data_IF_181640833081
#
_entry.id   IF_181640833081
#
_cell.length_a   1.000
_cell.length_b   1.000
_cell.length_c   1.000
_cell.angle_alpha   90.00
_cell.angle_beta   90.00
_cell.angle_gamma   90.00
#
_symmetry.space_group_name_H-M   'P 1'
#
loop_
_entity.id
_entity.type
_entity.pdbx_description
1 polymer ?
#
# COMPACT_ATOMS: atom_id res chain seq x y z
N UNK A 1 -39.35 5.40 -28.84
CA UNK A 1 -39.60 6.75 -28.29
C UNK A 1 -39.83 7.12 -27.24
N UNK A 2 -38.45 7.31 -26.09
CA UNK A 2 -39.21 7.34 -24.90
C UNK A 2 -39.52 9.06 -24.56
N UNK A 3 -40.83 9.36 -23.85
CA UNK A 3 -41.47 10.59 -24.06
C UNK A 3 -41.23 11.35 -22.87
N UNK A 4 -41.00 13.05 -23.12
CA UNK A 4 -40.42 13.67 -21.98
C UNK A 4 -41.59 14.27 -20.91
N UNK A 5 -41.38 14.61 -19.58
CA UNK A 5 -39.85 15.13 -19.15
C UNK A 5 -39.32 13.82 -18.28
N UNK A 6 -38.09 14.17 -18.88
CA UNK A 6 -37.15 13.36 -17.93
C UNK A 6 -36.21 14.38 -17.24
N UNK A 7 -36.33 14.58 -16.15
CA UNK A 7 -35.21 15.60 -15.75
C UNK A 7 -34.05 14.87 -15.74
N UNK A 8 -32.64 14.79 -15.96
CA UNK A 8 -31.60 14.39 -16.18
C UNK A 8 -31.56 14.55 -14.35
N UNK A 9 -31.32 13.49 -13.68
CA UNK A 9 -30.37 13.12 -12.39
C UNK A 9 -29.67 14.00 -12.39
N UNK A 10 -28.63 14.14 -12.76
CA UNK A 10 -26.89 15.21 -12.89
C UNK A 10 -27.29 16.26 -11.73
N UNK A 11 -26.15 16.32 -11.13
CA UNK A 11 -26.19 17.80 -10.37
C UNK A 11 -24.81 18.32 -10.63
N UNK A 12 -23.96 19.38 -10.45
CA UNK A 12 -22.94 19.94 -9.85
C UNK A 12 -22.54 19.93 -8.11
N UNK A 13 -21.22 19.46 -7.87
CA UNK A 13 -21.75 19.27 -6.57
C UNK A 13 -20.30 19.76 -6.73
N UNK A 14 -19.58 20.24 -5.17
CA UNK A 14 -18.33 20.90 -4.97
C UNK A 14 -18.15 20.41 -3.57
N UNK A 15 -17.08 19.78 -3.47
CA UNK A 15 -16.50 19.57 -2.06
C UNK A 15 -15.10 18.21 -2.46
N UNK A 16 -14.23 18.08 -1.18
CA UNK A 16 -13.18 16.57 -1.03
C UNK A 16 -14.22 15.49 -1.66
N UNK A 17 -15.13 15.18 -1.12
CA UNK A 17 -16.25 14.17 -1.83
C UNK A 17 -16.45 14.04 -3.39
N UNK A 18 -15.60 15.38 -4.20
CA UNK A 18 -16.21 15.08 -5.55
C UNK A 18 -15.00 14.77 -6.05
N UNK A 19 -13.39 15.05 -5.27
CA UNK A 19 -12.53 15.01 -5.65
C UNK A 19 -11.46 13.63 -5.58
N UNK A 20 -12.10 13.01 -4.49
CA UNK A 20 -12.05 11.73 -4.28
C UNK A 20 -12.12 10.87 -5.27
N UNK A 21 -13.05 10.25 -6.08
CA UNK A 21 -13.43 9.82 -6.49
C UNK A 21 -12.63 9.65 -7.97
N UNK A 22 -12.26 11.00 -8.59
CA UNK A 22 -10.99 11.29 -9.38
C UNK A 22 -9.68 10.50 -9.43
N UNK A 23 -9.41 10.68 -7.78
CA UNK A 23 -8.28 10.12 -7.38
C UNK A 23 -8.24 8.95 -7.49
N UNK A 24 -9.43 8.21 -6.45
CA UNK A 24 -9.90 6.62 -7.17
C UNK A 24 -9.80 5.81 -8.35
N UNK A 25 -10.14 6.74 -9.27
CA UNK A 25 -10.45 6.44 -10.99
C UNK A 25 -9.07 6.37 -11.42
N UNK A 26 -8.28 7.58 -11.06
CA UNK A 26 -6.69 7.44 -11.83
C UNK A 26 -6.25 6.21 -10.80
N UNK A 27 -5.97 6.07 -9.66
CA UNK A 27 -5.59 5.27 -9.17
C UNK A 27 -6.15 3.54 -9.63
N UNK A 28 -7.07 3.44 -10.19
CA UNK A 28 -7.95 2.17 -10.84
C UNK A 28 -7.64 2.42 -12.24
N UNK A 29 -6.79 3.27 -12.79
CA UNK A 29 -6.35 3.39 -14.21
C UNK A 29 -4.76 2.80 -14.18
N UNK A 30 -4.33 2.71 -13.14
CA UNK A 30 -3.30 2.52 -13.20
C UNK A 30 -2.82 1.35 -12.50
N UNK A 31 -3.66 0.85 -11.92
CA UNK A 31 -3.88 -0.68 -11.46
C UNK A 31 -4.01 -1.53 -12.55
N UNK A 32 -4.89 -0.82 -13.79
CA UNK A 32 -5.16 -1.94 -15.25
C UNK A 32 -3.91 -1.96 -15.83
N UNK A 33 -3.18 -0.38 -16.07
CA UNK A 33 -2.43 -0.39 -17.05
C UNK A 33 -0.94 -1.10 -16.50
N UNK A 34 -0.27 -1.03 -15.46
CA UNK A 34 0.24 -2.15 -14.74
C UNK A 34 -0.23 -3.56 -14.62
N UNK A 35 -0.64 -4.00 -14.60
CA UNK A 35 -2.28 -5.56 -14.20
C UNK A 35 -1.23 -5.88 -12.91
N UNK A 36 -1.75 -4.81 -12.36
CA UNK A 36 -1.71 -4.77 -10.61
C UNK A 36 -2.75 -5.36 -10.17
N UNK A 37 -2.67 -6.50 -9.29
CA UNK A 37 -3.52 -7.07 -8.59
C UNK A 37 -3.72 -6.87 -7.20
N UNK A 38 -4.37 -7.31 -6.20
CA UNK A 38 -4.43 -7.81 -4.82
C UNK A 38 -3.27 -8.47 -4.33
N UNK A 39 -2.64 -9.44 -5.40
CA UNK A 39 -1.62 -10.33 -5.25
C UNK A 39 -0.19 -10.09 -5.37
N UNK A 40 -0.16 -8.33 -6.38
CA UNK A 40 0.71 -7.62 -6.49
C UNK A 40 1.24 -6.99 -4.82
N UNK A 41 2.26 -8.01 -4.77
CA UNK A 41 3.08 -7.21 -3.75
C UNK A 41 3.51 -5.99 -3.84
N UNK A 42 2.78 -4.95 -2.69
CA UNK A 42 2.92 -3.92 -2.67
C UNK A 42 2.85 -2.84 -3.69
N UNK A 43 1.67 -3.27 -4.26
CA UNK A 43 0.79 -2.33 -5.54
C UNK A 43 0.15 -1.74 -4.77
N UNK A 44 -0.47 -1.29 -3.45
CA UNK A 44 -0.71 0.30 -3.00
C UNK A 44 0.14 0.78 -3.20
N UNK A 45 1.53 0.70 -2.53
CA UNK A 45 2.87 1.30 -2.14
C UNK A 45 3.40 1.83 -3.73
N UNK A 46 3.12 1.73 -4.30
CA UNK A 46 3.73 1.35 -6.14
C UNK A 46 3.17 2.79 -6.09
N UNK A 47 1.09 2.23 -6.32
CA UNK A 47 0.20 3.40 -6.95
C UNK A 47 0.51 4.73 -6.30
N UNK A 48 0.34 4.56 -5.18
CA UNK A 48 0.61 5.78 -3.81
C UNK A 48 1.56 6.16 -4.43
N UNK A 49 2.80 6.23 -4.30
CA UNK A 49 4.03 6.82 -5.27
C UNK A 49 3.84 7.03 -6.55
N UNK A 50 3.44 6.25 -7.51
CA UNK A 50 2.72 7.25 -8.36
C UNK A 50 1.93 8.16 -8.84
N UNK A 51 1.14 7.87 -7.96
CA UNK A 51 -0.11 9.13 -7.95
C UNK A 51 1.07 10.77 -7.34
N UNK A 52 1.87 10.24 -6.36
CA UNK A 52 2.39 11.42 -5.46
C UNK A 52 3.22 11.98 -6.69
N UNK A 53 4.06 11.08 -7.58
CA UNK A 53 5.10 11.50 -8.62
C UNK A 53 4.77 12.62 -9.82
N UNK A 54 3.07 12.12 -10.07
CA UNK A 54 2.45 12.77 -11.04
C UNK A 54 2.06 13.83 -10.93
N UNK A 55 1.71 14.09 -9.67
CA UNK A 55 1.37 15.48 -9.12
C UNK A 55 2.01 16.59 -9.40
N UNK A 56 1.24 17.54 -10.29
CA UNK A 56 1.90 19.32 -10.71
C UNK A 56 1.06 20.23 -9.87
N UNK A 57 1.94 21.20 -10.61
CA UNK A 57 1.40 22.40 -10.00
C UNK A 57 1.15 22.54 -8.12
N UNK A 58 1.75 22.68 -7.62
CA UNK A 58 1.50 23.51 -6.30
C UNK A 58 1.82 25.11 -5.88
N UNK A 59 1.06 25.39 -5.19
CA UNK A 59 0.79 26.91 -4.92
C UNK A 59 1.91 27.60 -3.76
N UNK A 60 3.49 27.44 -4.12
CA UNK A 60 4.28 27.80 -3.30
C UNK A 60 5.27 27.30 -3.05
N UNK A 61 5.77 25.43 -3.31
CA UNK A 61 6.73 25.04 -3.28
C UNK A 61 7.48 24.71 -4.25
N UNK A 62 8.63 25.56 -4.23
CA UNK A 62 10.03 25.00 -5.40
C UNK A 62 9.59 23.40 -5.32
N UNK A 63 9.72 23.04 -6.89
CA UNK A 63 10.64 21.43 -6.79
C UNK A 63 8.91 20.77 -6.17
N UNK A 64 8.09 21.34 -5.97
CA UNK A 64 7.04 19.82 -5.71
C UNK A 64 7.39 19.43 -3.92
N UNK A 65 7.70 19.53 -3.33
CA UNK A 65 7.73 19.32 -1.97
C UNK A 65 6.13 19.14 -1.35
N UNK A 66 6.27 18.32 -0.08
CA UNK A 66 4.98 17.98 -0.22
C UNK A 66 4.47 19.79 1.12
N UNK A 67 3.13 20.03 1.18
CA UNK A 67 2.42 21.03 1.46
C UNK A 67 1.10 20.97 2.16
N UNK A 68 0.22 21.22 3.31
CA UNK A 68 -0.69 21.15 3.99
C UNK A 68 -2.21 21.17 3.09
N UNK A 69 -1.93 21.85 2.13
CA UNK A 69 -3.25 22.19 1.50
C UNK A 69 -3.35 21.72 0.56
N UNK A 70 -2.54 20.93 0.00
CA UNK A 70 -2.90 20.20 -1.57
C UNK A 70 -1.61 18.88 -1.74
N UNK A 71 -1.08 18.71 -0.45
CA UNK A 71 -0.18 18.03 -0.11
C UNK A 71 1.01 17.56 -1.61
N UNK A 72 1.08 17.25 -2.48
CA UNK A 72 2.16 17.30 -3.62
C UNK A 72 1.89 17.86 -4.69
N UNK A 73 0.60 18.46 -4.77
CA UNK A 73 0.22 19.18 -6.03
C UNK A 73 -2.03 18.64 -6.39
N UNK A 74 -1.86 18.88 -7.96
CA UNK A 74 -2.81 18.20 -8.61
C UNK A 74 -2.52 17.15 -9.27
N UNK A 75 -3.42 16.31 -9.20
CA UNK A 75 -2.99 14.95 -9.76
C UNK A 75 -3.22 15.17 -11.09
N UNK A 76 -2.36 14.80 -12.43
CA UNK A 76 -1.86 14.63 -13.34
C UNK A 76 -2.42 13.29 -14.34
N UNK A 77 -3.24 12.74 -14.92
CA UNK A 77 -3.72 11.42 -15.47
C UNK A 77 -2.57 10.64 -16.23
N UNK A 78 -2.16 11.65 -17.58
CA UNK A 78 -0.93 11.56 -18.24
C UNK A 78 0.09 10.82 -17.97
N UNK A 79 0.91 12.18 -16.86
CA UNK A 79 2.03 12.20 -16.13
C UNK A 79 2.24 10.67 -15.31
N UNK A 80 0.69 10.42 -14.61
CA UNK A 80 0.68 9.19 -13.77
C UNK A 80 0.98 7.72 -14.98
N UNK A 81 -0.21 7.56 -16.03
CA UNK A 81 0.31 6.69 -16.38
C UNK A 81 1.57 6.42 -17.44
N UNK A 82 2.59 7.48 -17.37
CA UNK A 82 3.63 7.64 -18.18
C UNK A 82 4.87 7.49 -16.92
N UNK A 83 4.52 7.60 -15.50
CA UNK A 83 5.31 7.31 -14.40
C UNK A 83 6.18 8.42 -14.39
N UNK A 84 5.86 9.59 -14.84
CA UNK A 84 6.83 10.85 -14.84
C UNK A 84 6.90 11.49 -13.80
N UNK A 85 7.99 12.12 -13.23
CA UNK A 85 8.64 12.99 -12.04
C UNK A 85 8.00 13.90 -12.75
N UNK A 86 6.89 14.88 -12.87
CA UNK A 86 6.14 16.00 -13.44
C UNK A 86 6.77 17.17 -12.79
N UNK A 87 7.32 16.99 -11.29
CA UNK A 87 7.61 18.25 -10.37
C UNK A 87 9.21 18.65 -10.71
N UNK A 88 9.60 17.49 -11.25
CA UNK A 88 11.63 17.93 -11.45
C UNK A 88 11.84 17.26 -9.80
N UNK A 89 11.07 16.76 -9.10
CA UNK A 89 11.96 16.96 -7.58
C UNK A 89 12.74 15.97 -7.61
N UNK A 90 14.09 16.55 -6.79
CA UNK A 90 15.40 15.76 -6.44
C UNK A 90 15.46 15.38 -5.38
N UNK A 91 14.59 15.65 -4.35
CA UNK A 91 14.22 14.50 -2.86
C UNK A 91 13.32 13.94 -2.91
N UNK A 92 13.38 12.82 -1.97
CA UNK A 92 12.09 12.01 -1.89
C UNK A 92 11.86 12.33 -0.15
N UNK A 93 10.59 11.33 0.45
CA UNK A 93 10.45 11.16 2.00
C UNK A 93 9.76 9.95 2.76
N UNK A 94 10.57 9.58 3.96
CA UNK A 94 9.31 8.33 4.66
C UNK A 94 9.30 8.62 5.57
N UNK A 95 8.15 7.74 6.04
CA UNK A 95 7.10 7.92 7.46
C UNK A 95 6.97 6.78 7.71
N UNK A 96 6.38 6.34 8.94
CA UNK A 96 6.00 5.28 9.95
C UNK A 96 5.88 5.46 10.97
N UNK A 97 5.27 5.07 11.91
CA UNK A 97 4.83 4.73 13.12
C UNK A 97 5.78 3.89 14.22
N UNK A 98 6.40 4.19 15.01
CA UNK A 98 7.07 3.42 16.04
C UNK A 98 6.37 3.27 17.50
N UNK A 99 5.83 1.95 17.27
CA UNK A 99 5.36 0.95 18.15
C UNK A 99 6.49 0.34 19.53
N UNK A 100 6.08 0.02 20.99
CA UNK A 100 6.64 -0.59 21.73
C UNK A 100 5.27 -1.21 22.67
N UNK A 101 5.62 -2.71 22.40
CA UNK A 101 4.66 -3.23 23.06
C UNK A 101 2.99 -3.57 22.54
N UNK A 102 3.21 -2.72 21.24
CA UNK A 102 1.39 -2.28 21.44
C UNK A 102 1.32 -1.01 20.85
N UNK A 103 2.02 -0.13 21.67
CA UNK A 103 1.35 1.36 22.04
C UNK A 103 2.22 2.15 21.32
N UNK A 104 1.68 3.26 20.65
CA UNK A 104 2.52 4.30 19.54
C UNK A 104 3.25 5.01 20.73
N UNK A 105 4.91 5.27 20.55
CA UNK A 105 5.18 6.06 21.71
C UNK A 105 5.92 7.48 20.65
N UNK A 106 6.07 8.13 21.39
CA UNK A 106 6.42 9.61 21.51
C UNK A 106 8.15 9.84 21.56
N UNK A 107 8.47 10.92 21.35
CA UNK A 107 9.86 11.58 21.70
C UNK A 107 11.05 10.25 21.46
N UNK A 108 10.72 8.85 20.53
CA UNK A 108 11.85 7.77 20.26
C UNK A 108 12.55 8.70 19.06
N UNK A 109 14.03 8.54 19.19
CA UNK A 109 15.10 8.63 18.21
C UNK A 109 15.06 7.40 17.25
N UNK A 110 14.76 8.43 15.55
CA UNK A 110 15.14 7.23 14.39
C UNK A 110 15.86 8.25 14.08
N UNK A 111 16.65 7.06 13.51
CA UNK A 111 18.23 7.69 12.52
C UNK A 111 18.15 6.65 11.71
N UNK A 112 18.31 7.72 10.04
CA UNK A 112 18.28 7.29 8.87
C UNK A 112 19.93 7.27 8.30
N UNK A 113 20.27 6.20 7.70
CA UNK A 113 21.56 6.03 7.19
C UNK A 113 21.90 5.87 6.13
N UNK A 114 22.25 6.54 4.91
CA UNK A 114 22.48 6.60 3.84
C UNK A 114 23.63 4.79 3.27
N UNK A 115 23.10 4.05 2.65
CA UNK A 115 23.64 2.69 2.24
C UNK A 115 24.89 3.46 1.42
N UNK A 116 25.63 2.80 1.91
CA UNK A 116 27.47 3.48 1.27
C UNK A 116 28.24 4.74 1.33
N UNK A 117 27.29 5.87 2.01
CA UNK A 117 27.31 7.11 2.52
C UNK A 117 27.63 7.06 4.21
N UNK A 118 28.44 8.17 4.81
CA UNK A 118 28.52 8.48 5.87
C UNK A 118 27.45 9.72 6.44
N UNK A 119 26.44 9.64 5.48
CA UNK A 119 25.38 10.63 5.77
C UNK A 119 24.47 10.02 6.45
N UNK A 120 24.12 10.75 7.98
CA UNK A 120 23.30 10.33 8.71
C UNK A 120 22.41 11.10 9.06
N UNK A 121 20.95 10.91 9.21
CA UNK A 121 19.75 11.55 9.66
C UNK A 121 19.18 11.41 10.57
N UNK A 122 18.64 12.34 11.64
CA UNK A 122 17.88 12.16 13.05
C UNK A 122 17.14 12.94 12.89
N UNK A 123 15.30 12.20 13.73
CA UNK A 123 14.45 12.85 14.15
C UNK A 123 13.59 12.17 15.11
N UNK A 124 13.05 13.06 15.68
CA UNK A 124 12.04 12.00 16.80
C UNK A 124 10.94 11.69 16.33
N UNK A 125 9.97 10.65 16.85
CA UNK A 125 8.30 10.86 16.84
C UNK A 125 7.61 11.57 17.41
N UNK A 126 6.76 12.30 17.11
CA UNK A 126 5.61 13.07 17.33
C UNK A 126 5.02 12.42 18.62
N UNK A 127 4.00 12.84 19.12
CA UNK A 127 3.45 12.72 20.14
C UNK A 127 2.41 11.18 20.16
N UNK A 128 1.91 11.64 18.64
CA UNK A 128 0.73 10.39 18.03
C UNK A 128 2.28 8.93 17.87
N UNK A 129 3.49 9.12 17.84
CA UNK A 129 4.27 8.07 17.56
C UNK A 129 4.77 8.13 16.34
N UNK A 130 4.05 8.93 15.30
CA UNK A 130 4.48 8.97 13.85
C UNK A 130 6.00 9.76 13.82
N UNK A 131 6.35 9.25 12.67
CA UNK A 131 7.58 10.01 12.33
C UNK A 131 7.79 10.57 11.02
N UNK A 132 8.28 11.17 10.44
CA UNK A 132 8.62 11.77 9.22
C UNK A 132 9.81 12.52 8.96
N UNK A 133 10.90 12.19 8.14
CA UNK A 133 11.76 12.54 7.27
C UNK A 133 11.49 13.05 5.89
N UNK A 134 12.28 14.72 5.70
CA UNK A 134 11.70 15.36 4.55
C UNK A 134 13.16 15.72 4.16
N UNK A 135 12.86 15.84 2.59
CA UNK A 135 14.16 16.05 1.89
C UNK A 135 15.30 15.62 1.57
N UNK A 136 14.86 14.39 1.91
CA UNK A 136 15.93 13.10 1.87
C UNK A 136 16.66 12.81 0.31
N UNK A 137 17.71 13.32 0.07
CA UNK A 137 18.49 12.47 -1.82
C UNK A 137 17.79 11.24 -2.02
N UNK A 138 17.70 10.93 -2.87
CA UNK A 138 17.33 9.28 -3.23
C UNK A 138 18.54 7.99 -3.25
N UNK A 139 17.79 7.34 -2.77
CA UNK A 139 18.79 5.77 -2.35
C UNK A 139 18.27 5.35 -1.71
N UNK A 140 19.02 4.18 -0.82
CA UNK A 140 18.63 3.22 0.24
C UNK A 140 18.87 3.40 1.43
N UNK A 141 18.39 3.71 2.43
CA UNK A 141 18.77 3.74 3.36
C UNK A 141 18.36 2.70 4.82
N UNK A 142 19.22 2.83 5.61
CA UNK A 142 19.01 1.66 6.54
C UNK A 142 18.42 2.51 7.69
N UNK A 143 17.25 2.50 8.48
CA UNK A 143 16.21 3.09 9.42
C UNK A 143 16.97 2.58 10.93
N UNK A 144 16.80 2.96 11.87
CA UNK A 144 16.96 2.99 12.78
C UNK A 144 16.12 2.92 14.04
N UNK A 145 14.91 2.87 14.52
CA UNK A 145 14.25 3.05 15.47
C UNK A 145 15.19 2.53 17.22
N UNK A 146 15.40 3.43 18.16
CA UNK A 146 16.16 3.08 18.97
C UNK A 146 15.02 3.51 20.85
N UNK A 147 13.72 3.01 20.83
CA UNK A 147 12.74 3.09 22.02
C UNK A 147 13.52 2.06 23.38
N UNK A 148 13.71 2.66 24.59
CA UNK A 148 14.11 2.29 25.34
C UNK A 148 15.08 1.50 25.45
N UNK A 149 16.12 1.65 24.66
CA UNK A 149 16.84 1.02 24.08
C UNK A 149 17.21 -0.59 23.34
N UNK A 150 16.21 -0.74 23.08
CA UNK A 150 15.60 -1.83 22.11
C UNK A 150 15.75 -1.12 20.70
N UNK A 151 16.72 -1.47 19.79
CA UNK A 151 17.21 -0.76 18.24
C UNK A 151 16.53 -1.86 17.34
N UNK A 152 15.69 -1.29 16.70
CA UNK A 152 15.41 -1.97 15.46
C UNK A 152 15.61 -1.38 13.84
N UNK A 153 16.33 -2.55 13.21
CA UNK A 153 16.78 -1.38 12.01
C UNK A 153 15.80 -2.26 10.85
N UNK A 154 15.23 -0.82 9.95
CA UNK A 154 14.75 -1.65 8.17
C UNK A 154 15.27 -0.84 7.48
N UNK A 155 15.39 -1.68 6.09
CA UNK A 155 16.07 -0.79 4.80
C UNK A 155 14.53 -0.26 4.02
N UNK A 156 15.01 0.77 3.58
CA UNK A 156 13.88 1.20 3.07
C UNK A 156 14.47 2.24 1.54
N UNK A 157 13.72 2.20 0.62
CA UNK A 157 14.26 3.19 -0.83
C UNK A 157 13.56 4.24 -0.62
N UNK A 158 14.47 5.88 -0.95
CA UNK A 158 13.72 6.80 -0.94
C UNK A 158 13.78 7.21 -2.73
N UNK A 159 12.40 6.86 -3.19
CA UNK A 159 12.32 7.79 -4.55
C UNK A 159 12.00 9.07 -4.77
N UNK A 160 12.38 9.43 -5.20
CA UNK A 160 12.44 11.37 -5.71
C UNK A 160 10.94 11.56 -6.32
N UNK A 161 10.36 12.21 -5.56
CA UNK A 161 8.85 13.06 -5.43
C UNK A 161 7.84 12.26 -5.02
N UNK A 162 8.53 10.89 -3.98
CA UNK A 162 6.67 10.84 -3.21
C UNK A 162 7.75 10.44 -1.92
N UNK A 163 6.68 10.02 -1.40
CA UNK A 163 7.14 9.35 0.13
C UNK A 163 7.00 7.27 -0.23
N UNK A 164 8.20 7.26 0.64
CA UNK A 164 8.28 6.20 1.38
C UNK A 164 7.20 5.74 2.72
N UNK A 165 5.69 5.61 2.44
CA UNK A 165 4.90 4.83 3.74
C UNK A 165 5.72 3.48 4.34
N UNK A 166 4.17 2.98 5.59
CA UNK A 166 4.29 1.43 5.72
C UNK A 166 5.91 1.41 6.32
N UNK A 167 6.87 2.15 6.41
CA UNK A 167 8.06 2.20 7.15
C UNK A 167 7.50 1.88 9.05
N UNK A 168 7.20 0.91 9.93
CA UNK A 168 6.65 1.19 10.73
C UNK A 168 7.38 0.08 11.45
N UNK A 169 7.98 0.71 13.05
CA UNK A 169 8.48 -0.42 13.45
C UNK A 169 7.90 -0.63 14.87
N UNK A 170 7.79 -2.55 15.01
CA UNK A 170 7.23 -3.03 16.05
C UNK A 170 8.11 -2.93 17.40
N UNK A 171 9.06 -2.44 18.06
CA UNK A 171 9.57 -2.81 19.10
C UNK A 171 9.02 -3.30 20.48
N UNK A 172 10.20 -4.10 21.29
CA UNK A 172 9.88 -4.90 22.43
C UNK A 172 9.23 -6.43 22.17
N UNK A 173 8.71 -7.08 23.12
CA UNK A 173 8.69 -8.61 22.83
C UNK A 173 7.62 -8.91 21.77
N UNK A 174 6.73 -7.70 21.49
CA UNK A 174 5.68 -7.89 20.71
C UNK A 174 6.01 -7.95 19.11
N UNK A 175 6.47 -9.44 18.83
CA UNK A 175 6.62 -9.97 17.43
C UNK A 175 5.21 -9.34 16.43
N UNK A 176 4.64 -9.03 16.27
CA UNK A 176 3.55 -8.56 15.06
C UNK A 176 4.62 -8.26 14.03
N UNK A 177 4.12 -9.35 13.43
CA UNK A 177 4.68 -10.38 11.88
C UNK A 177 5.73 -9.17 11.21
N UNK A 178 7.05 -9.97 11.55
CA UNK A 178 8.34 -8.66 10.66
C UNK A 178 8.50 -9.63 9.13
N UNK A 179 7.03 -10.54 8.83
CA UNK A 179 7.75 -11.00 7.54
C UNK A 179 6.99 -10.11 6.52
N UNK A 180 7.37 -9.72 5.63
CA UNK A 180 6.83 -8.96 4.23
C UNK A 180 5.99 -9.85 4.05
N UNK A 181 4.48 -9.36 3.91
CA UNK A 181 3.10 -9.90 3.43
C UNK A 181 3.44 -11.00 2.97
N UNK A 182 3.07 -12.08 3.10
CA UNK A 182 3.05 -12.92 2.13
C UNK A 182 1.49 -13.00 1.69
N UNK A 183 1.28 -12.52 0.52
CA UNK A 183 0.12 -12.86 -0.54
C UNK A 183 -0.41 -14.25 0.33
N UNK A 184 -1.45 -14.46 1.34
CA UNK A 184 -2.13 -15.84 1.03
C UNK A 184 -2.91 -16.12 -0.27
N UNK A 185 -2.21 -17.02 -1.03
CA UNK A 185 -3.08 -17.05 -2.54
C UNK A 185 -4.16 -18.47 -2.45
N UNK A 186 -5.42 -18.09 -2.36
CA UNK A 186 -6.19 -19.94 -2.70
C UNK A 186 -5.82 -20.11 -4.04
N UNK A 187 -4.66 -21.48 -3.66
CA UNK A 187 -3.97 -22.01 -4.82
C UNK A 187 -4.89 -23.47 -4.67
N UNK A 188 -5.68 -23.29 -5.81
CA UNK A 188 -6.44 -24.83 -5.63
C UNK A 188 -5.56 -25.60 -6.71
N UNK A 189 -4.39 -25.80 -6.21
CA UNK A 189 -3.29 -27.20 -6.34
C UNK A 189 -3.90 -28.47 -7.59
N UNK A 190 -5.04 -28.38 -7.02
CA UNK A 190 -6.16 -29.51 -7.93
C UNK A 190 -7.19 -29.65 -7.94
N UNK A 191 -7.62 -29.54 -8.95
CA UNK A 191 -9.55 -29.89 -9.18
C UNK A 191 -9.21 -31.31 -9.43
N UNK A 192 -10.01 -31.90 -8.22
CA UNK A 192 -10.43 -33.24 -8.11
C UNK A 192 -12.08 -33.83 -8.93
N UNK A 193 -11.47 -33.72 -9.87
CA UNK A 193 -12.58 -34.12 -10.92
C UNK A 193 -13.00 -35.51 -10.00
N UNK A 194 -13.77 -35.46 -8.99
CA UNK A 194 -14.63 -37.06 -9.11
C UNK A 194 -15.56 -36.97 -9.75
N UNK A 195 -15.77 -38.04 -10.95
CA UNK A 195 -16.65 -38.11 -11.34
C UNK A 195 -18.15 -38.57 -10.68
N UNK A 196 -18.70 -38.65 -10.59
CA UNK A 196 -20.12 -39.07 -10.13
C UNK A 196 -20.72 -39.01 -11.59
N UNK A 197 -20.84 -40.43 -11.73
CA UNK A 197 -22.31 -41.09 -12.97
C UNK A 197 -23.41 -40.76 -12.30
N UNK A 198 -24.13 -39.70 -11.91
CA UNK A 198 -25.43 -39.94 -11.38
C UNK A 198 -26.56 -39.18 -12.74
N UNK A 199 -27.76 -39.48 -12.46
CA UNK A 199 -28.53 -38.89 -13.71
C UNK A 199 -29.06 -37.51 -13.72
N UNK A 200 -29.37 -36.76 -13.98
CA UNK A 200 -29.58 -35.39 -14.31
C UNK A 200 -31.08 -35.06 -14.42
N UNK A 201 -31.52 -34.80 -13.26
CA UNK A 201 -33.03 -34.21 -13.20
C UNK A 201 -33.59 -33.14 -13.87
N UNK A 202 -32.78 -32.69 -15.15
CA UNK A 202 -33.79 -31.56 -16.17
C UNK A 202 -33.04 -31.95 -17.58
N UNK A 203 -33.96 -32.55 -18.41
CA UNK A 203 -33.37 -32.56 -19.83
C UNK A 203 -33.46 -31.05 -20.39
N UNK A 204 -32.18 -30.87 -21.15
CA UNK A 204 -31.59 -30.02 -22.19
C UNK A 204 -32.47 -28.99 -23.24
N UNK A 205 -32.45 -27.83 -23.43
CA UNK A 205 -31.32 -27.42 -24.97
C UNK A 205 -30.31 -26.83 -23.92
N UNK A 206 -28.97 -27.46 -23.99
CA UNK A 206 -27.84 -26.46 -23.86
C UNK A 206 -26.91 -26.99 -22.63
N UNK A 207 -27.88 -27.93 -21.53
CA UNK A 207 -27.31 -27.74 -20.35
C UNK A 207 -25.78 -28.64 -19.82
N UNK A 208 -24.74 -27.89 -19.41
CA UNK A 208 -23.88 -27.84 -18.91
C UNK A 208 -23.94 -28.32 -17.36
N UNK A 209 -23.78 -29.14 -16.43
CA UNK A 209 -24.07 -29.24 -15.26
C UNK A 209 -22.61 -29.09 -14.56
N UNK A 210 -22.56 -28.32 -13.96
CA UNK A 210 -21.17 -28.16 -12.97
C UNK A 210 -21.73 -29.10 -11.71
N UNK A 211 -20.79 -29.67 -11.04
CA UNK A 211 -20.75 -31.16 -9.80
C UNK A 211 -20.41 -29.75 -8.88
N UNK A 212 -21.08 -30.40 -7.42
CA UNK A 212 -20.91 -29.55 -6.45
C UNK A 212 -19.58 -29.47 -5.78
N UNK A 213 -18.62 -28.39 -5.92
CA UNK A 213 -17.09 -28.63 -5.62
C UNK A 213 -17.28 -28.89 -3.37
N UNK A 214 -16.70 -29.93 -2.94
CA UNK A 214 -16.64 -30.48 -1.73
C UNK A 214 -15.18 -29.35 -1.84
N UNK A 215 -14.94 -28.36 -1.05
CA UNK A 215 -13.84 -28.33 -0.69
C UNK A 215 -13.90 -28.59 0.92
N UNK A 216 -12.66 -29.38 0.61
CA UNK A 216 -11.79 -30.19 1.70
C UNK A 216 -10.97 -29.43 2.38
N UNK A 217 -10.72 -28.69 3.80
CA UNK A 217 -9.44 -28.05 4.39
C UNK A 217 -8.45 -29.60 5.13
N UNK A 218 -7.31 -29.00 3.86
CA UNK A 218 -6.37 -29.71 4.90
C UNK A 218 -5.54 -29.36 6.26
N UNK A 219 -6.30 -29.68 7.11
CA UNK A 219 -5.65 -29.00 8.40
C UNK A 219 -3.76 -29.66 8.42
N UNK A 220 -3.27 -28.55 8.70
CA UNK A 220 -2.03 -28.38 9.87
C UNK A 220 -0.84 -29.73 8.95
N UNK A 221 0.76 -28.67 9.23
CA UNK A 221 1.96 -28.85 9.35
C UNK A 221 2.33 -28.72 10.69
N UNK A 222 2.21 -29.78 11.50
CA UNK A 222 3.12 -29.68 13.08
C UNK A 222 3.85 -28.26 13.30
N UNK A 223 3.04 -27.53 14.67
CA UNK A 223 4.55 -27.31 15.11
C UNK A 223 4.30 -27.94 16.24
N UNK A 224 5.70 -28.68 16.76
CA UNK A 224 5.90 -29.28 18.00
C UNK A 224 5.45 -28.45 19.05
N UNK A 225 5.13 -28.99 20.54
CA UNK A 225 4.73 -28.50 21.93
C UNK A 225 5.56 -29.33 22.51
N UNK A 226 6.80 -29.19 22.34
CA UNK A 226 7.55 -29.99 24.06
C UNK A 226 6.40 -30.16 25.29
N UNK A 227 6.74 -31.44 26.19
CA UNK A 227 5.70 -31.82 27.15
C UNK A 227 6.15 -31.17 28.04
N UNK A 228 5.63 -30.21 28.68
CA UNK A 228 5.20 -30.31 30.24
C UNK A 228 4.20 -31.20 31.01
N UNK A 229 4.87 -31.52 32.22
CA UNK A 229 4.57 -32.55 33.36
C UNK A 229 3.43 -34.08 32.88
#
# INVERSE_FOLDING_TARGET
VLVPPYTPTYSYLAGTSMASPAVAGAAGLFYGKNNLDQTSGWANLRTYRALERSSVGVMGAPRGTWEPYQGYGSLDAESLLLEQNMRGATVGAFEGIVYYNGTALANVTVRAQKVGSLIRYQTSTRPDGGYRFEMLPPGTYNVTAIPFGAAKTKSATVVVGSDQTALDFWCGTYSGDETSPTVARFDVTSLQTSGFWGECPYRTTGGICFPPVTVSVLTESRLSMSSWT
#
